data_IF_236310966135
#
_entry.id   IF_236310966135
#
_cell.length_a   1.000
_cell.length_b   1.000
_cell.length_c   1.000
_cell.angle_alpha   90.00
_cell.angle_beta   90.00
_cell.angle_gamma   90.00
#
_symmetry.space_group_name_H-M   'P 1'
#
loop_
_entity.id
_entity.type
_entity.pdbx_description
1 polymer ?
2 polymer ?
3 polymer ?
4 non-polymer ?
5 non-polymer ?
6 water ?
#
# COMPACT_ATOMS: atom_id res chain seq x y z
N UNK A 7 -11.01 -5.91 16.46
CA UNK A 7 -12.31 -6.53 16.72
C UNK A 7 -13.00 -7.01 15.43
N UNK A 8 -13.40 -6.06 14.59
CA UNK A 8 -13.97 -6.37 13.29
C UNK A 8 -12.81 -6.72 12.37
N UNK A 9 -11.79 -5.87 12.43
CA UNK A 9 -10.68 -5.80 11.47
C UNK A 9 -10.04 -7.10 10.95
N UNK A 10 -9.45 -7.00 9.77
CA UNK A 10 -8.69 -8.09 9.21
C UNK A 10 -9.55 -9.10 8.48
N UNK A 11 -10.87 -8.97 8.63
CA UNK A 11 -11.77 -10.00 8.12
C UNK A 11 -12.71 -9.47 7.06
N UNK A 12 -12.62 -10.06 5.88
CA UNK A 12 -13.27 -9.52 4.71
C UNK A 12 -14.73 -9.95 4.58
N UNK A 13 -15.65 -8.98 4.68
CA UNK A 13 -17.09 -9.11 4.50
C UNK A 13 -17.45 -10.05 3.36
N UNK A 14 -16.74 -10.01 2.25
CA UNK A 14 -17.15 -10.82 1.12
C UNK A 14 -16.39 -12.12 0.98
N UNK A 15 -15.64 -12.48 2.02
CA UNK A 15 -14.81 -13.68 1.95
C UNK A 15 -14.76 -14.43 3.26
N UNK A 16 -13.98 -13.91 4.19
CA UNK A 16 -13.87 -14.51 5.51
C UNK A 16 -15.26 -14.62 6.14
N UNK A 17 -15.96 -13.50 6.21
CA UNK A 17 -17.26 -13.46 6.89
C UNK A 17 -18.32 -14.30 6.18
N UNK A 18 -18.14 -14.53 4.89
CA UNK A 18 -19.04 -15.40 4.15
C UNK A 18 -18.41 -16.75 3.91
N UNK A 19 -17.50 -17.16 4.78
CA UNK A 19 -16.73 -18.40 4.62
C UNK A 19 -16.39 -18.72 3.15
N UNK A 20 -15.45 -17.97 2.58
CA UNK A 20 -15.17 -18.00 1.14
C UNK A 20 -13.74 -17.60 0.79
N UNK A 21 -13.15 -18.28 -0.20
CA UNK A 21 -11.74 -18.04 -0.50
C UNK A 21 -11.48 -17.32 -1.81
N UNK A 22 -10.63 -16.30 -1.79
CA UNK A 22 -10.33 -15.62 -3.04
C UNK A 22 -9.39 -16.46 -3.90
N UNK A 23 -9.18 -16.01 -5.13
CA UNK A 23 -8.52 -16.79 -6.15
C UNK A 23 -7.11 -17.26 -5.78
N UNK A 24 -6.42 -16.48 -4.97
CA UNK A 24 -4.99 -16.71 -4.77
C UNK A 24 -4.55 -16.78 -3.33
N UNK A 25 -5.50 -16.94 -2.42
CA UNK A 25 -5.18 -17.14 -1.01
C UNK A 25 -4.27 -18.32 -0.83
N UNK A 26 -4.61 -19.44 -1.49
CA UNK A 26 -3.87 -20.70 -1.34
C UNK A 26 -2.37 -20.50 -1.59
N UNK A 27 -2.03 -19.73 -2.62
CA UNK A 27 -0.66 -19.42 -2.93
C UNK A 27 0.07 -18.90 -1.69
N UNK A 28 -0.60 -18.08 -0.89
CA UNK A 28 -0.01 -17.56 0.34
C UNK A 28 0.19 -18.61 1.41
N UNK A 29 -0.81 -19.45 1.63
CA UNK A 29 -0.71 -20.46 2.68
C UNK A 29 0.40 -21.42 2.33
N UNK A 30 0.34 -21.96 1.11
CA UNK A 30 1.37 -22.86 0.61
C UNK A 30 2.78 -22.32 0.88
N UNK A 31 2.93 -21.01 0.78
CA UNK A 31 4.22 -20.38 1.00
C UNK A 31 4.71 -20.51 2.44
N UNK A 32 3.79 -20.68 3.39
CA UNK A 32 4.20 -20.85 4.78
C UNK A 32 4.77 -22.24 5.00
N UNK A 33 4.29 -23.18 4.21
CA UNK A 33 4.78 -24.54 4.27
C UNK A 33 6.18 -24.64 3.64
N UNK A 34 6.46 -23.76 2.66
CA UNK A 34 7.79 -23.63 2.02
C UNK A 34 8.29 -22.18 1.87
N UNK B 1 0.95 -2.00 -10.46
CA UNK B 1 1.40 -3.36 -10.19
C UNK B 1 1.79 -4.09 -11.46
N UNK B 2 3.04 -4.51 -11.52
CA UNK B 2 3.58 -5.19 -12.69
C UNK B 2 3.41 -6.68 -12.49
N UNK B 3 2.94 -7.35 -13.53
CA UNK B 3 2.67 -8.79 -13.52
C UNK B 3 1.63 -9.22 -12.48
N UNK B 4 0.73 -8.29 -12.16
CA UNK B 4 -0.38 -8.58 -11.28
C UNK B 4 -1.50 -9.30 -11.99
N UNK B 5 -2.63 -9.39 -11.30
CA UNK B 5 -3.88 -9.85 -11.87
C UNK B 5 -4.96 -8.95 -11.33
N UNK B 6 -6.13 -8.96 -11.97
CA UNK B 6 -7.21 -8.09 -11.53
C UNK B 6 -7.78 -8.56 -10.20
N UNK B 7 -7.90 -7.63 -9.27
CA UNK B 7 -8.50 -7.92 -7.98
C UNK B 7 -9.94 -8.42 -8.17
N UNK B 8 -10.40 -9.22 -7.21
CA UNK B 8 -11.81 -9.57 -7.12
C UNK B 8 -12.49 -8.42 -6.40
N UNK B 9 -13.81 -8.45 -6.36
CA UNK B 9 -14.54 -7.39 -5.68
C UNK B 9 -14.55 -7.61 -4.19
N UNK B 10 -14.09 -6.60 -3.45
CA UNK B 10 -14.06 -6.65 -2.00
C UNK B 10 -12.96 -7.54 -1.47
N UNK B 11 -12.01 -7.80 -2.36
CA UNK B 11 -10.85 -8.64 -2.07
C UNK B 11 -9.89 -7.90 -1.17
N UNK B 12 -9.90 -6.58 -1.26
CA UNK B 12 -8.95 -5.78 -0.51
C UNK B 12 -9.61 -4.55 0.08
N UNK B 13 -10.59 -4.74 0.97
CA UNK B 13 -11.45 -3.60 1.33
C UNK B 13 -10.76 -2.48 2.07
N UNK B 14 -9.54 -2.70 2.59
CA UNK B 14 -8.79 -1.65 3.29
C UNK B 14 -8.09 -0.74 2.29
N UNK B 15 -8.00 -1.20 1.04
CA UNK B 15 -7.31 -0.46 0.00
C UNK B 15 -7.93 0.92 -0.18
N UNK B 16 -7.07 1.93 -0.18
CA UNK B 16 -7.48 3.31 -0.29
C UNK B 16 -6.78 3.94 -1.48
N UNK B 17 -7.50 4.79 -2.21
CA UNK B 17 -6.91 5.60 -3.27
C UNK B 17 -6.68 7.02 -2.76
N UNK B 18 -5.47 7.49 -2.95
CA UNK B 18 -5.09 8.83 -2.54
C UNK B 18 -5.19 9.74 -3.76
N UNK B 19 -6.05 10.75 -3.68
CA UNK B 19 -6.43 11.50 -4.86
C UNK B 19 -6.07 12.97 -4.73
N UNK B 20 -5.43 13.50 -5.77
CA UNK B 20 -5.10 14.92 -5.79
C UNK B 20 -6.26 15.78 -6.26
N UNK B 21 -6.58 16.83 -5.50
CA UNK B 21 -7.71 17.70 -5.82
C UNK B 21 -7.56 18.42 -7.16
N UNK B 22 -6.68 19.42 -7.21
CA UNK B 22 -6.40 20.12 -8.46
C UNK B 22 -4.91 20.15 -8.76
N UNK B 23 -4.52 19.59 -9.92
CA UNK B 23 -5.32 18.84 -10.89
C UNK B 23 -5.71 17.47 -10.38
N UNK B 24 -6.72 16.87 -10.98
CA UNK B 24 -7.14 15.55 -10.56
C UNK B 24 -6.18 14.50 -11.11
N UNK B 25 -5.46 13.86 -10.19
CA UNK B 25 -4.60 12.75 -10.56
C UNK B 25 -4.50 11.73 -9.43
N UNK B 26 -4.18 10.49 -9.79
CA UNK B 26 -3.90 9.45 -8.81
C UNK B 26 -2.50 9.70 -8.28
N UNK B 27 -2.36 9.78 -6.96
CA UNK B 27 -1.07 10.02 -6.34
C UNK B 27 -0.35 8.74 -5.93
N UNK B 28 -1.03 7.95 -5.10
CA UNK B 28 -0.55 6.62 -4.71
C UNK B 28 -1.64 5.92 -3.92
N UNK B 29 -1.37 4.71 -3.46
CA UNK B 29 -2.30 3.99 -2.61
C UNK B 29 -2.20 4.30 -1.12
N UNK B 30 -3.04 3.64 -0.32
CA UNK B 30 -2.97 3.71 1.13
C UNK B 30 -3.88 2.63 1.71
N UNK B 31 -3.97 2.56 3.03
CA UNK B 31 -4.76 1.51 3.64
C UNK B 31 -5.57 2.01 4.82
N UNK B 32 -6.79 1.50 4.93
CA UNK B 32 -7.67 1.80 6.05
C UNK B 32 -7.32 0.95 7.26
N UNK B 33 -7.00 1.60 8.38
CA UNK B 33 -6.65 0.85 9.57
C UNK B 33 -7.68 1.01 10.69
N UNK B 34 -8.59 1.97 10.49
CA UNK B 34 -9.69 2.22 11.43
C UNK B 34 -10.73 3.09 10.72
N UNK B 35 -11.83 3.40 11.39
CA UNK B 35 -12.86 4.21 10.75
C UNK B 35 -12.41 5.66 10.53
N UNK B 36 -11.26 6.04 11.09
CA UNK B 36 -10.82 7.42 10.98
C UNK B 36 -9.38 7.58 10.46
N UNK B 37 -8.64 6.47 10.41
CA UNK B 37 -7.20 6.54 10.20
C UNK B 37 -6.67 5.81 8.97
N UNK B 38 -5.86 6.51 8.21
CA UNK B 38 -5.35 5.95 6.98
C UNK B 38 -3.82 5.98 6.93
N UNK B 39 -3.25 4.85 6.55
CA UNK B 39 -1.81 4.68 6.57
C UNK B 39 -1.24 4.61 5.15
N UNK B 40 -0.40 5.58 4.80
CA UNK B 40 0.28 5.56 3.52
C UNK B 40 1.78 5.80 3.69
N UNK B 41 2.51 5.82 2.58
CA UNK B 41 3.91 6.18 2.56
C UNK B 41 4.05 7.67 2.74
N UNK B 42 5.16 8.11 3.31
CA UNK B 42 5.40 9.53 3.48
C UNK B 42 5.86 10.18 2.18
N UNK B 43 6.51 9.41 1.30
CA UNK B 43 7.09 10.02 0.11
C UNK B 43 6.01 10.34 -0.91
N UNK B 44 4.80 9.88 -0.64
CA UNK B 44 3.67 10.27 -1.46
C UNK B 44 3.27 11.68 -1.13
N UNK B 45 3.38 12.04 0.13
CA UNK B 45 2.88 13.32 0.61
C UNK B 45 3.93 14.40 0.61
N UNK B 46 5.20 13.99 0.59
CA UNK B 46 6.28 14.95 0.74
C UNK B 46 7.60 14.45 0.22
N UNK B 47 8.16 15.22 -0.69
CA UNK B 47 9.41 14.85 -1.30
C UNK B 47 10.00 16.10 -1.88
N UNK B 48 10.72 16.87 -1.04
CA UNK B 48 11.26 18.18 -1.37
C UNK B 48 11.97 18.28 -2.73
N UNK B 49 12.85 17.32 -3.09
CA UNK B 49 13.57 17.48 -4.37
C UNK B 49 12.67 17.66 -5.58
N UNK B 50 11.39 17.32 -5.44
CA UNK B 50 10.38 17.53 -6.47
C UNK B 50 9.38 18.60 -6.06
N UNK B 51 9.72 19.35 -5.02
CA UNK B 51 8.88 20.45 -4.55
C UNK B 51 7.49 19.91 -4.22
N UNK B 52 7.48 18.69 -3.69
CA UNK B 52 6.25 17.98 -3.33
C UNK B 52 5.99 18.13 -1.84
N UNK B 53 4.84 18.70 -1.52
CA UNK B 53 4.51 19.04 -0.14
C UNK B 53 3.04 19.34 -0.12
N UNK B 54 2.23 18.32 0.13
CA UNK B 54 0.77 18.46 0.15
C UNK B 54 0.29 18.81 1.54
N UNK B 55 -0.97 19.19 1.65
CA UNK B 55 -1.59 19.38 2.96
C UNK B 55 -3.02 18.84 2.98
N UNK B 56 -3.63 18.90 4.14
CA UNK B 56 -4.96 18.35 4.39
C UNK B 56 -6.02 18.81 3.37
N UNK B 57 -5.76 19.94 2.72
CA UNK B 57 -6.72 20.57 1.83
C UNK B 57 -6.37 20.40 0.36
N UNK B 58 -5.25 19.73 0.09
CA UNK B 58 -4.82 19.47 -1.28
C UNK B 58 -5.33 18.11 -1.77
N UNK B 59 -5.66 17.24 -0.83
CA UNK B 59 -5.90 15.82 -1.11
C UNK B 59 -7.29 15.32 -0.80
N UNK B 60 -7.65 14.23 -1.46
CA UNK B 60 -8.87 13.47 -1.15
C UNK B 60 -8.57 11.97 -1.04
N UNK B 61 -9.34 11.24 -0.24
CA UNK B 61 -9.20 9.78 -0.25
C UNK B 61 -10.44 9.05 -0.73
N UNK B 62 -10.24 8.05 -1.57
CA UNK B 62 -11.35 7.29 -2.12
C UNK B 62 -11.29 5.84 -1.64
N UNK B 63 -12.37 5.42 -1.00
CA UNK B 63 -12.36 4.19 -0.25
C UNK B 63 -13.44 3.25 -0.77
N UNK B 64 -13.14 1.97 -0.91
CA UNK B 64 -14.12 1.04 -1.42
C UNK B 64 -14.15 0.91 -2.93
N UNK B 65 -13.16 1.51 -3.61
CA UNK B 65 -13.12 1.49 -5.07
C UNK B 65 -12.64 0.19 -5.70
N UNK B 66 -13.01 -0.03 -6.95
CA UNK B 66 -12.45 -1.11 -7.74
C UNK B 66 -11.94 -0.61 -9.10
N UNK B 67 -12.79 0.06 -9.89
CA UNK B 67 -12.31 0.68 -11.12
C UNK B 67 -11.40 1.80 -10.71
N UNK B 68 -10.29 1.95 -11.43
CA UNK B 68 -9.35 3.02 -11.18
C UNK B 68 -9.99 4.39 -11.31
N UNK B 69 -10.75 4.57 -12.38
CA UNK B 69 -11.20 5.90 -12.82
C UNK B 69 -12.68 6.19 -12.60
N UNK B 70 -13.50 5.20 -12.96
CA UNK B 70 -14.95 5.30 -12.84
C UNK B 70 -15.40 5.67 -11.43
N UNK B 71 -16.38 6.57 -11.33
CA UNK B 71 -16.99 6.87 -10.04
C UNK B 71 -17.95 5.75 -9.69
N UNK B 72 -17.74 5.12 -8.54
CA UNK B 72 -18.50 3.93 -8.19
C UNK B 72 -19.59 4.25 -7.17
N UNK B 73 -20.69 4.74 -7.73
CA UNK B 73 -21.86 5.23 -7.01
C UNK B 73 -22.39 4.15 -6.12
N UNK B 74 -22.60 4.51 -4.86
CA UNK B 74 -23.21 3.63 -3.86
C UNK B 74 -22.31 2.44 -3.51
N UNK B 75 -21.01 2.69 -3.64
CA UNK B 75 -19.97 1.72 -3.31
C UNK B 75 -18.81 2.46 -2.68
N UNK B 76 -18.17 3.31 -3.48
CA UNK B 76 -17.05 4.09 -3.02
C UNK B 76 -17.54 5.24 -2.15
N UNK B 77 -16.83 5.50 -1.06
CA UNK B 77 -17.00 6.72 -0.28
C UNK B 77 -15.76 7.60 -0.44
N UNK B 78 -15.93 8.91 -0.43
CA UNK B 78 -14.79 9.80 -0.52
C UNK B 78 -14.73 10.55 0.78
N UNK B 79 -13.51 10.79 1.26
CA UNK B 79 -13.37 11.50 2.53
C UNK B 79 -12.31 12.59 2.44
N UNK B 80 -12.42 13.56 3.35
CA UNK B 80 -11.51 14.69 3.41
C UNK B 80 -10.58 14.50 4.59
N UNK B 81 -9.35 14.96 4.42
CA UNK B 81 -8.33 14.79 5.45
C UNK B 81 -8.41 15.89 6.50
N UNK B 82 -8.40 15.51 7.76
CA UNK B 82 -8.33 16.50 8.83
C UNK B 82 -6.89 16.88 9.19
N UNK B 83 -6.03 15.87 9.35
CA UNK B 83 -4.63 16.11 9.72
C UNK B 83 -3.73 15.09 9.03
N UNK B 84 -2.54 15.54 8.67
CA UNK B 84 -1.54 14.64 8.13
C UNK B 84 -0.39 14.54 9.14
N UNK B 85 0.14 13.34 9.36
CA UNK B 85 1.32 13.18 10.19
C UNK B 85 2.37 12.37 9.46
N UNK B 86 3.41 13.04 9.01
CA UNK B 86 4.55 12.35 8.42
C UNK B 86 5.47 11.96 9.55
N UNK B 87 6.20 10.87 9.39
CA UNK B 87 7.14 10.47 10.40
C UNK B 87 8.25 11.49 10.52
N UNK B 88 8.61 11.82 11.76
CA UNK B 88 9.67 12.79 12.11
C UNK B 88 11.06 12.43 11.59
N UNK B 89 11.43 11.16 11.58
CA UNK B 89 12.75 10.81 11.06
C UNK B 89 12.74 10.28 9.61
N UNK B 90 11.71 10.64 8.85
CA UNK B 90 11.63 10.23 7.46
C UNK B 90 12.74 10.90 6.66
N UNK B 91 13.69 10.11 6.19
CA UNK B 91 14.80 10.67 5.43
C UNK B 91 14.61 10.56 3.92
N UNK B 92 14.39 11.69 3.27
CA UNK B 92 14.06 11.70 1.85
C UNK B 92 15.26 12.04 1.00
N UNK B 93 16.39 12.26 1.63
CA UNK B 93 17.58 12.60 0.89
C UNK B 93 18.26 11.34 0.35
N UNK B 94 18.33 10.34 1.20
CA UNK B 94 19.25 9.22 1.00
C UNK B 94 18.60 7.87 0.59
N UNK B 95 17.65 7.36 1.36
CA UNK B 95 17.08 6.04 1.07
C UNK B 95 15.63 5.82 1.52
N UNK B 96 14.92 6.92 1.78
CA UNK B 96 13.52 6.85 2.19
C UNK B 96 13.35 5.97 3.42
N UNK B 97 14.29 6.10 4.35
CA UNK B 97 14.18 5.46 5.65
C UNK B 97 12.97 6.08 6.34
N UNK B 98 12.18 5.23 7.01
CA UNK B 98 11.00 5.64 7.76
C UNK B 98 9.97 6.31 6.87
N UNK B 99 9.78 5.72 5.69
CA UNK B 99 8.80 6.19 4.71
C UNK B 99 7.41 5.75 5.15
N UNK B 100 6.77 6.57 5.96
CA UNK B 100 5.48 6.22 6.53
C UNK B 100 4.77 7.50 6.95
N UNK B 101 3.44 7.49 6.94
CA UNK B 101 2.66 8.67 7.24
C UNK B 101 1.26 8.26 7.68
N UNK B 102 0.61 9.12 8.44
CA UNK B 102 -0.73 8.84 8.92
C UNK B 102 -1.65 9.98 8.54
N UNK B 103 -2.88 9.63 8.19
CA UNK B 103 -3.86 10.64 7.81
C UNK B 103 -5.14 10.43 8.59
N UNK B 104 -5.64 11.50 9.18
CA UNK B 104 -6.88 11.42 9.92
C UNK B 104 -8.03 11.94 9.07
N UNK B 105 -9.08 11.15 8.93
CA UNK B 105 -10.26 11.61 8.19
C UNK B 105 -11.04 12.61 9.04
N UNK B 106 -11.56 13.64 8.40
CA UNK B 106 -12.47 14.58 9.07
C UNK B 106 -13.66 13.82 9.67
N UNK B 107 -14.29 12.99 8.85
CA UNK B 107 -15.43 12.19 9.29
C UNK B 107 -15.11 10.70 9.19
N UNK B 108 -15.60 9.91 10.16
CA UNK B 108 -15.41 8.45 10.17
C UNK B 108 -16.18 7.74 9.07
N UNK B 109 -15.46 7.10 8.15
CA UNK B 109 -16.06 6.32 7.08
C UNK B 109 -16.93 5.17 7.62
N UNK B 110 -18.02 4.87 6.92
CA UNK B 110 -18.87 3.74 7.30
C UNK B 110 -18.41 2.49 6.57
N UNK B 111 -18.51 1.32 7.22
CA UNK B 111 -17.99 0.09 6.61
C UNK B 111 -19.04 -0.67 5.78
N UNK B 112 -18.63 -1.18 4.63
CA UNK B 112 -19.51 -1.96 3.78
C UNK B 112 -18.86 -3.29 3.42
N UNK B 113 -19.45 -4.01 2.48
CA UNK B 113 -18.80 -5.22 1.95
C UNK B 113 -17.52 -4.77 1.28
N UNK B 114 -17.51 -3.49 0.94
CA UNK B 114 -16.49 -2.86 0.12
C UNK B 114 -15.49 -2.08 0.95
N UNK B 115 -15.85 -1.75 2.18
CA UNK B 115 -14.99 -0.94 3.04
C UNK B 115 -14.80 -1.55 4.41
N UNK B 116 -13.55 -1.86 4.75
CA UNK B 116 -13.25 -2.55 5.99
C UNK B 116 -11.77 -2.43 6.29
N UNK B 117 -11.44 -2.16 7.56
CA UNK B 117 -10.06 -1.93 8.01
C UNK B 117 -9.18 -3.19 8.07
N UNK B 118 -7.88 -2.97 8.04
CA UNK B 118 -6.93 -4.07 8.08
C UNK B 118 -6.31 -4.12 9.48
N UNK B 119 -5.77 -5.28 9.84
CA UNK B 119 -5.10 -5.43 11.12
C UNK B 119 -3.64 -5.03 11.04
N UNK B 120 -3.17 -4.37 12.08
CA UNK B 120 -1.74 -4.11 12.25
C UNK B 120 -1.13 -5.18 13.14
N UNK B 121 0.07 -5.64 12.80
CA UNK B 121 0.58 -6.80 13.52
C UNK B 121 1.17 -6.41 14.86
N UNK B 122 1.11 -7.34 15.82
CA UNK B 122 1.79 -7.18 17.08
C UNK B 122 3.10 -7.92 16.94
N UNK B 123 3.89 -7.90 18.01
CA UNK B 123 5.25 -8.41 17.97
C UNK B 123 5.42 -9.82 17.37
N UNK B 124 4.61 -10.77 17.81
CA UNK B 124 4.82 -12.15 17.38
C UNK B 124 4.16 -12.43 16.05
N UNK B 125 3.14 -11.65 15.70
CA UNK B 125 2.50 -11.84 14.42
C UNK B 125 3.51 -11.44 13.38
N UNK B 126 4.21 -10.34 13.68
CA UNK B 126 5.27 -9.87 12.81
C UNK B 126 6.39 -10.89 12.74
N UNK B 127 6.70 -11.45 13.89
CA UNK B 127 7.75 -12.43 14.01
C UNK B 127 7.40 -13.80 13.43
N UNK B 128 6.10 -14.14 13.42
CA UNK B 128 5.70 -15.43 12.90
C UNK B 128 5.59 -15.36 11.39
N UNK B 129 5.00 -14.26 10.92
CA UNK B 129 4.57 -14.17 9.52
C UNK B 129 5.65 -13.65 8.59
N UNK B 130 6.40 -12.67 9.06
CA UNK B 130 7.35 -11.99 8.21
C UNK B 130 8.69 -12.71 8.19
N UNK B 131 8.82 -13.64 7.24
CA UNK B 131 9.99 -14.50 7.13
C UNK B 131 10.23 -14.76 5.65
N UNK B 132 11.50 -14.77 5.24
CA UNK B 132 11.84 -14.88 3.83
C UNK B 132 11.24 -16.14 3.27
N UNK B 133 10.64 -16.06 2.10
CA UNK B 133 10.01 -17.23 1.50
C UNK B 133 8.51 -17.17 1.63
N UNK B 134 8.04 -16.53 2.70
CA UNK B 134 6.63 -16.35 2.94
C UNK B 134 6.07 -15.24 2.04
N UNK B 135 4.92 -15.48 1.43
CA UNK B 135 4.36 -14.53 0.49
C UNK B 135 3.36 -13.59 1.15
N UNK B 136 3.37 -12.36 0.65
CA UNK B 136 2.42 -11.35 1.06
C UNK B 136 1.68 -10.88 -0.17
N UNK B 137 0.82 -9.90 0.00
CA UNK B 137 0.02 -9.45 -1.12
C UNK B 137 0.10 -7.93 -1.30
N UNK B 138 0.24 -7.51 -2.54
CA UNK B 138 0.35 -6.09 -2.86
C UNK B 138 -0.72 -5.68 -3.87
N UNK B 139 -1.26 -4.48 -3.63
CA UNK B 139 -2.41 -3.98 -4.38
C UNK B 139 -2.26 -2.51 -4.75
N UNK B 140 -2.76 -2.16 -5.93
CA UNK B 140 -2.77 -0.77 -6.34
C UNK B 140 -3.26 -0.55 -7.75
N UNK B 141 -3.49 0.72 -8.06
CA UNK B 141 -3.86 1.13 -9.42
C UNK B 141 -2.66 1.76 -10.11
N UNK B 142 -1.47 1.48 -9.58
CA UNK B 142 -0.24 1.91 -10.22
C UNK B 142 -0.02 1.36 -11.61
N UNK B 143 1.13 1.67 -12.19
CA UNK B 143 1.37 1.36 -13.59
C UNK B 143 1.71 -0.08 -13.86
N UNK B 144 1.50 -0.51 -15.09
CA UNK B 144 1.60 -1.93 -15.44
C UNK B 144 3.01 -2.36 -15.80
N UNK B 145 3.83 -1.38 -16.20
CA UNK B 145 5.22 -1.61 -16.55
C UNK B 145 6.01 -0.40 -16.07
N UNK B 146 7.30 -0.58 -15.80
CA UNK B 146 8.17 0.56 -15.58
C UNK B 146 8.20 1.32 -16.90
N UNK B 147 7.92 2.63 -16.86
CA UNK B 147 7.62 3.37 -18.08
C UNK B 147 8.70 3.31 -19.19
N UNK B 155 -0.45 2.69 -20.01
CA UNK B 155 0.16 1.74 -19.10
C UNK B 155 -0.52 1.69 -17.74
N UNK B 156 -1.69 2.31 -17.67
CA UNK B 156 -2.51 2.34 -16.46
C UNK B 156 -3.47 1.17 -16.44
N UNK B 157 -3.80 0.66 -15.24
CA UNK B 157 -4.72 -0.46 -15.17
C UNK B 157 -6.18 0.03 -15.20
N UNK B 158 -7.08 -0.87 -15.56
CA UNK B 158 -8.49 -0.54 -15.61
C UNK B 158 -9.08 -0.54 -14.21
N UNK B 159 -8.64 -1.52 -13.42
CA UNK B 159 -9.13 -1.75 -12.06
C UNK B 159 -7.99 -2.18 -11.16
N UNK B 160 -8.29 -2.28 -9.86
CA UNK B 160 -7.34 -2.67 -8.83
C UNK B 160 -6.55 -3.91 -9.23
N UNK B 161 -5.24 -3.82 -9.09
CA UNK B 161 -4.35 -4.89 -9.50
C UNK B 161 -3.82 -5.50 -8.24
N UNK B 162 -3.55 -6.80 -8.30
CA UNK B 162 -3.07 -7.54 -7.12
C UNK B 162 -1.97 -8.55 -7.48
N UNK B 163 -0.95 -8.66 -6.62
CA UNK B 163 0.13 -9.61 -6.86
C UNK B 163 0.66 -10.20 -5.54
N UNK B 164 1.06 -11.49 -5.57
CA UNK B 164 1.61 -12.16 -4.38
C UNK B 164 3.12 -12.28 -4.50
N UNK B 165 3.82 -11.64 -3.58
CA UNK B 165 5.27 -11.61 -3.65
C UNK B 165 5.88 -12.18 -2.40
N UNK B 166 6.86 -13.07 -2.58
CA UNK B 166 7.68 -13.68 -1.52
C UNK B 166 8.61 -12.69 -0.86
N UNK B 167 8.72 -12.78 0.46
CA UNK B 167 9.65 -11.99 1.22
C UNK B 167 11.08 -12.48 0.98
N UNK B 168 12.05 -11.57 1.07
CA UNK B 168 13.43 -11.91 0.71
C UNK B 168 14.40 -11.80 1.90
N UNK B 169 15.36 -12.72 1.95
CA UNK B 169 16.44 -12.79 2.95
C UNK B 169 17.27 -11.51 3.01
N UNK B 170 17.44 -10.92 4.19
CA UNK B 170 18.08 -9.59 4.28
C UNK B 170 19.47 -9.42 3.60
N UNK B 171 20.40 -10.37 3.79
CA UNK B 171 21.52 -10.56 2.88
C UNK B 171 21.20 -10.22 1.44
N UNK B 172 20.26 -10.98 0.88
CA UNK B 172 19.90 -10.85 -0.53
C UNK B 172 19.39 -9.45 -0.92
N UNK B 173 18.60 -8.83 -0.06
CA UNK B 173 18.18 -7.45 -0.25
C UNK B 173 19.37 -6.52 -0.30
N UNK B 174 20.34 -6.74 0.58
CA UNK B 174 21.45 -5.82 0.71
C UNK B 174 22.45 -5.96 -0.44
N UNK B 175 22.58 -7.17 -0.94
CA UNK B 175 23.53 -7.43 -2.01
C UNK B 175 22.85 -7.35 -3.35
N UNK B 176 21.65 -6.78 -3.36
CA UNK B 176 20.95 -6.47 -4.62
C UNK B 176 21.10 -4.98 -4.92
N UNK B 177 21.53 -4.21 -3.93
CA UNK B 177 21.61 -2.78 -4.11
C UNK B 177 22.82 -2.11 -3.44
N UNK B 178 23.15 -0.92 -3.94
CA UNK B 178 24.13 -0.04 -3.33
C UNK B 178 23.51 0.86 -2.28
N UNK B 179 22.18 0.91 -2.24
CA UNK B 179 21.49 1.74 -1.26
C UNK B 179 21.53 1.09 0.13
N UNK B 180 21.57 1.93 1.15
CA UNK B 180 21.69 1.48 2.53
C UNK B 180 20.34 0.97 2.98
N UNK B 181 20.28 -0.29 3.40
CA UNK B 181 19.00 -0.88 3.81
C UNK B 181 18.78 -0.88 5.33
N UNK B 182 18.18 0.18 5.85
CA UNK B 182 17.84 0.24 7.29
C UNK B 182 16.91 -0.89 7.76
N UNK B 183 16.70 -0.94 9.07
CA UNK B 183 15.92 -2.00 9.70
C UNK B 183 14.42 -1.77 9.63
N UNK B 184 14.00 -0.64 9.08
CA UNK B 184 12.58 -0.36 8.92
C UNK B 184 12.09 -0.68 7.51
N UNK B 185 12.90 -1.46 6.81
CA UNK B 185 12.60 -1.87 5.45
C UNK B 185 12.63 -3.36 5.42
N UNK B 186 11.85 -3.96 4.55
CA UNK B 186 12.11 -5.31 4.12
C UNK B 186 11.87 -5.36 2.63
N UNK B 187 12.37 -6.38 1.97
CA UNK B 187 12.16 -6.47 0.53
C UNK B 187 11.49 -7.78 0.12
N UNK B 188 10.80 -7.74 -1.02
CA UNK B 188 10.04 -8.88 -1.46
C UNK B 188 10.03 -8.92 -2.96
N UNK B 189 10.05 -10.13 -3.50
CA UNK B 189 9.95 -10.30 -4.92
C UNK B 189 10.65 -11.55 -5.38
N UNK B 190 10.55 -11.86 -6.66
CA UNK B 190 11.17 -13.07 -7.14
C UNK B 190 12.64 -12.90 -7.52
N UNK B 191 13.41 -13.98 -7.40
CA UNK B 191 14.75 -14.05 -7.93
C UNK B 191 14.59 -14.28 -9.42
N UNK B 192 15.61 -13.94 -10.20
CA UNK B 192 15.48 -13.82 -11.66
C UNK B 192 15.16 -15.13 -12.37
N UNK B 193 15.44 -16.24 -11.69
CA UNK B 193 15.11 -17.54 -12.23
C UNK B 193 14.25 -18.30 -11.24
N UNK B 194 13.39 -17.58 -10.52
CA UNK B 194 12.36 -18.22 -9.72
C UNK B 194 11.18 -18.48 -10.63
N UNK B 195 11.27 -17.99 -11.87
CA UNK B 195 10.27 -18.30 -12.86
C UNK B 195 9.08 -17.35 -12.86
N UNK B 196 8.59 -17.03 -11.68
CA UNK B 196 7.56 -16.00 -11.52
C UNK B 196 8.25 -14.64 -11.52
N UNK B 197 7.46 -13.59 -11.61
CA UNK B 197 7.96 -12.24 -11.40
C UNK B 197 6.82 -11.34 -11.01
N UNK B 198 7.10 -10.04 -10.97
CA UNK B 198 6.08 -9.10 -10.55
C UNK B 198 6.55 -8.22 -9.41
N UNK B 199 6.08 -6.99 -9.40
CA UNK B 199 6.56 -5.98 -8.47
C UNK B 199 5.46 -4.95 -8.34
N UNK B 200 5.63 -4.04 -7.38
CA UNK B 200 4.83 -2.82 -7.34
C UNK B 200 5.36 -1.84 -8.41
N UNK B 201 4.62 -0.77 -8.68
CA UNK B 201 5.10 0.25 -9.60
C UNK B 201 4.68 1.68 -9.22
N UNK B 202 4.87 2.61 -10.16
CA UNK B 202 4.53 4.00 -9.88
C UNK B 202 3.04 4.18 -9.55
N UNK B 203 2.76 4.89 -8.46
CA UNK B 203 1.39 5.10 -8.00
C UNK B 203 0.90 3.93 -7.18
N UNK B 204 1.79 2.99 -6.89
CA UNK B 204 1.45 1.89 -6.00
C UNK B 204 1.89 2.16 -4.57
N UNK B 205 2.90 3.01 -4.42
CA UNK B 205 3.45 3.39 -3.13
C UNK B 205 2.37 3.70 -2.11
N UNK B 206 2.65 3.49 -0.82
CA UNK B 206 1.65 3.77 0.20
C UNK B 206 0.65 2.65 0.33
N UNK B 207 0.44 1.93 -0.77
CA UNK B 207 -0.44 0.78 -0.76
C UNK B 207 0.10 -0.24 0.22
N UNK B 208 -0.76 -1.12 0.71
CA UNK B 208 -0.37 -2.06 1.76
C UNK B 208 0.18 -3.38 1.20
N UNK B 209 1.13 -3.93 1.95
CA UNK B 209 1.61 -5.29 1.78
C UNK B 209 1.01 -6.08 2.94
N UNK B 210 0.11 -7.00 2.64
CA UNK B 210 -0.59 -7.69 3.72
C UNK B 210 -0.34 -9.16 3.65
N UNK B 211 -0.48 -9.82 4.81
CA UNK B 211 -0.48 -11.27 4.87
C UNK B 211 -1.65 -11.77 5.69
N UNK B 212 -2.09 -12.98 5.35
CA UNK B 212 -3.18 -13.63 6.07
C UNK B 212 -2.67 -14.58 7.15
N UNK B 213 -3.08 -14.35 8.39
CA UNK B 213 -2.70 -15.23 9.48
C UNK B 213 -3.33 -16.59 9.34
N UNK B 214 -2.51 -17.65 9.45
CA UNK B 214 -2.97 -19.05 9.31
C UNK B 214 -3.55 -19.54 10.60
N UNK B 215 -3.58 -18.65 11.58
CA UNK B 215 -4.06 -19.01 12.89
C UNK B 215 -5.49 -18.48 13.07
N UNK B 216 -5.74 -17.26 12.58
CA UNK B 216 -7.06 -16.65 12.75
C UNK B 216 -7.73 -16.06 11.50
N UNK B 217 -7.32 -16.50 10.32
CA UNK B 217 -7.88 -15.95 9.09
C UNK B 217 -7.92 -14.42 8.95
N UNK B 218 -7.21 -13.68 9.80
CA UNK B 218 -7.17 -12.24 9.66
C UNK B 218 -6.04 -11.79 8.74
N UNK B 219 -6.25 -10.67 8.06
CA UNK B 219 -5.21 -10.07 7.25
C UNK B 219 -4.50 -9.00 8.06
N UNK B 220 -3.17 -8.98 7.94
CA UNK B 220 -2.36 -8.03 8.68
C UNK B 220 -1.54 -7.25 7.70
N UNK B 221 -1.55 -5.91 7.80
CA UNK B 221 -0.63 -5.12 6.97
C UNK B 221 0.77 -5.16 7.55
N UNK B 222 1.66 -5.85 6.84
CA UNK B 222 3.00 -6.07 7.33
C UNK B 222 3.96 -4.98 6.85
N UNK B 223 3.78 -4.56 5.61
CA UNK B 223 4.58 -3.49 5.05
C UNK B 223 3.74 -2.45 4.32
N UNK B 224 4.39 -1.35 3.98
CA UNK B 224 3.81 -0.31 3.17
C UNK B 224 4.66 -0.27 1.92
N UNK B 225 4.05 -0.13 0.74
CA UNK B 225 4.87 -0.07 -0.48
C UNK B 225 5.70 1.20 -0.45
N UNK B 226 7.02 1.06 -0.49
CA UNK B 226 7.86 2.23 -0.30
C UNK B 226 8.67 2.57 -1.54
N UNK B 227 9.62 1.73 -1.91
CA UNK B 227 10.50 2.13 -2.99
C UNK B 227 11.08 0.94 -3.69
N UNK B 228 11.79 1.22 -4.78
CA UNK B 228 12.42 0.19 -5.56
C UNK B 228 13.16 0.87 -6.67
N UNK B 229 14.18 0.19 -7.20
CA UNK B 229 14.94 0.68 -8.33
C UNK B 229 14.24 0.27 -9.62
N UNK B 230 13.26 1.07 -10.04
CA UNK B 230 12.46 0.72 -11.20
C UNK B 230 11.29 -0.16 -10.81
N UNK B 231 10.87 -1.03 -11.72
CA UNK B 231 9.74 -1.91 -11.49
C UNK B 231 10.06 -3.27 -12.07
N UNK B 232 10.05 -4.31 -11.25
CA UNK B 232 10.12 -5.69 -11.75
C UNK B 232 11.44 -5.94 -12.50
N UNK B 233 12.47 -5.18 -12.14
CA UNK B 233 13.77 -5.35 -12.76
C UNK B 233 14.37 -6.65 -12.26
N UNK B 234 14.87 -7.48 -13.17
CA UNK B 234 15.59 -8.72 -12.78
C UNK B 234 16.69 -8.46 -11.74
N UNK B 235 16.71 -9.24 -10.67
CA UNK B 235 17.73 -9.10 -9.67
C UNK B 235 17.61 -7.82 -8.86
N UNK B 236 16.39 -7.30 -8.83
CA UNK B 236 16.04 -6.18 -7.98
C UNK B 236 14.78 -6.57 -7.21
N UNK B 237 14.58 -5.99 -6.04
CA UNK B 237 13.39 -6.31 -5.27
C UNK B 237 12.69 -5.05 -4.89
N UNK B 238 11.54 -5.21 -4.27
CA UNK B 238 10.75 -4.04 -3.90
C UNK B 238 10.88 -3.80 -2.42
N UNK B 239 10.93 -2.54 -2.03
CA UNK B 239 11.15 -2.26 -0.63
C UNK B 239 9.92 -1.75 0.08
N UNK B 240 9.77 -2.20 1.32
CA UNK B 240 8.54 -1.99 2.08
C UNK B 240 8.84 -1.48 3.46
N UNK B 241 8.13 -0.44 3.85
CA UNK B 241 8.26 0.10 5.19
C UNK B 241 7.84 -0.99 6.15
N UNK B 242 8.69 -1.31 7.11
CA UNK B 242 8.38 -2.34 8.08
C UNK B 242 7.36 -1.81 9.11
N UNK B 243 6.11 -2.25 9.01
CA UNK B 243 5.04 -1.60 9.75
C UNK B 243 5.19 -1.84 11.23
N UNK B 244 5.62 -3.04 11.61
CA UNK B 244 5.79 -3.32 13.02
C UNK B 244 6.90 -2.50 13.71
N UNK B 245 8.06 -2.37 13.06
CA UNK B 245 9.11 -1.52 13.59
C UNK B 245 8.55 -0.12 13.92
N UNK B 246 7.73 0.42 13.06
CA UNK B 246 7.16 1.75 13.28
C UNK B 246 5.86 1.76 14.13
N UNK B 247 5.51 0.61 14.72
CA UNK B 247 4.26 0.48 15.50
C UNK B 247 4.14 1.52 16.61
N UNK B 248 5.25 1.75 17.30
CA UNK B 248 5.29 2.68 18.43
C UNK B 248 4.93 4.10 18.02
N UNK B 249 5.41 4.54 16.85
CA UNK B 249 5.12 5.89 16.36
C UNK B 249 3.66 6.00 16.02
N UNK B 250 3.18 5.00 15.29
CA UNK B 250 1.77 4.89 14.94
C UNK B 250 0.94 4.98 16.22
N UNK B 251 1.32 4.16 17.20
CA UNK B 251 0.66 4.13 18.48
C UNK B 251 0.57 5.55 19.05
N UNK B 252 1.72 6.24 19.05
CA UNK B 252 1.81 7.58 19.62
C UNK B 252 0.88 8.55 18.94
N UNK B 253 1.00 8.63 17.62
CA UNK B 253 0.24 9.57 16.83
C UNK B 253 -1.25 9.39 17.04
N UNK B 254 -1.68 8.13 17.19
CA UNK B 254 -3.09 7.85 17.42
C UNK B 254 -3.54 8.19 18.84
N UNK B 255 -2.74 7.83 19.83
CA UNK B 255 -3.15 8.03 21.21
C UNK B 255 -3.17 9.52 21.55
N UNK B 256 -2.19 10.26 21.03
CA UNK B 256 -2.12 11.70 21.25
C UNK B 256 -3.15 12.43 20.40
N UNK B 257 -2.71 12.87 19.21
CA UNK B 257 -3.61 13.52 18.26
C UNK B 257 -4.78 12.60 17.93
N UNK B 258 -5.96 13.18 17.73
CA UNK B 258 -7.16 12.38 17.51
C UNK B 258 -7.52 11.50 18.69
N UNK B 259 -8.49 11.94 19.50
CA UNK B 259 -8.89 11.21 20.69
C UNK B 259 -9.89 10.09 20.38
N UNK C 34 -18.91 14.41 0.81
CA UNK C 34 -20.25 14.88 0.36
C UNK C 34 -21.17 13.78 -0.24
N UNK C 35 -20.76 13.20 -1.36
CA UNK C 35 -21.52 12.19 -2.09
C UNK C 35 -22.86 12.72 -2.59
N UNK C 36 -22.86 13.44 -3.71
CA UNK C 36 -24.04 14.19 -4.12
C UNK C 36 -24.14 14.44 -5.64
N UNK C 37 -24.07 13.37 -6.44
CA UNK C 37 -23.79 13.44 -7.90
C UNK C 37 -23.29 14.80 -8.43
N UNK C 38 -21.96 14.87 -8.58
CA UNK C 38 -21.29 16.06 -9.05
C UNK C 38 -21.17 16.03 -10.56
N UNK C 39 -20.65 14.92 -11.10
CA UNK C 39 -20.26 14.84 -12.51
C UNK C 39 -19.19 15.90 -12.87
N UNK C 40 -18.58 16.49 -11.84
CA UNK C 40 -17.51 17.48 -11.99
C UNK C 40 -16.20 16.95 -11.41
N UNK C 41 -16.17 15.65 -11.18
CA UNK C 41 -14.99 14.89 -10.82
C UNK C 41 -14.64 14.00 -12.02
N UNK C 42 -13.40 14.12 -12.51
CA UNK C 42 -12.99 13.40 -13.73
C UNK C 42 -13.13 11.90 -13.59
N UNK C 43 -13.36 11.23 -14.72
CA UNK C 43 -13.32 9.77 -14.76
C UNK C 43 -12.27 9.36 -15.78
N UNK C 44 -11.33 10.27 -15.99
CA UNK C 44 -10.27 10.11 -16.97
C UNK C 44 -9.07 10.95 -16.55
N UNK C 45 -8.28 10.44 -15.60
CA UNK C 45 -7.14 11.19 -15.07
C UNK C 45 -5.88 10.37 -15.15
N UNK C 46 -4.81 10.88 -14.55
CA UNK C 46 -3.53 10.22 -14.70
C UNK C 46 -2.88 9.81 -13.41
N UNK C 47 -2.38 8.58 -13.40
CA UNK C 47 -1.53 8.10 -12.31
C UNK C 47 -0.32 9.00 -12.33
N UNK C 48 -0.02 9.62 -11.18
CA UNK C 48 1.06 10.61 -11.07
C UNK C 48 2.46 10.00 -11.16
N UNK C 49 3.46 10.72 -10.65
CA UNK C 49 4.80 10.17 -10.77
C UNK C 49 5.43 9.88 -9.42
N UNK C 50 5.97 8.67 -9.32
CA UNK C 50 6.46 8.13 -8.08
C UNK C 50 7.95 8.33 -7.97
N UNK C 51 8.38 9.10 -6.97
CA UNK C 51 9.81 9.20 -6.67
C UNK C 51 10.29 7.85 -6.17
N UNK C 52 9.38 7.11 -5.54
CA UNK C 52 9.69 5.83 -4.94
C UNK C 52 10.31 4.84 -5.92
N UNK C 53 9.75 4.78 -7.11
CA UNK C 53 10.24 3.83 -8.09
C UNK C 53 11.52 4.30 -8.78
N UNK C 54 11.89 5.56 -8.50
CA UNK C 54 12.98 6.23 -9.20
C UNK C 54 14.28 6.40 -8.36
N UNK C 55 14.55 5.45 -7.49
CA UNK C 55 15.75 5.51 -6.67
C UNK C 55 16.81 4.67 -7.35
N UNK C 56 18.07 5.00 -7.12
CA UNK C 56 19.17 4.17 -7.61
C UNK C 56 19.12 4.00 -9.12
N UNK C 57 19.28 2.78 -9.60
CA UNK C 57 19.24 2.47 -11.02
C UNK C 57 17.93 2.92 -11.67
N UNK C 58 16.90 3.08 -10.85
CA UNK C 58 15.61 3.54 -11.30
C UNK C 58 15.62 5.02 -11.53
N UNK C 59 16.74 5.67 -11.23
CA UNK C 59 16.87 7.08 -11.56
C UNK C 59 16.79 7.25 -13.04
N UNK C 60 16.03 8.26 -13.43
CA UNK C 60 15.75 8.51 -14.82
C UNK C 60 16.58 9.67 -15.33
N UNK C 61 16.87 9.68 -16.64
CA UNK C 61 17.72 10.73 -17.22
C UNK C 61 17.14 12.11 -16.93
X LIG D 1 5.56 22.07 3.57
X LIG D 1 6.59 22.52 4.63
X LIG D 1 5.97 22.81 5.98
X LIG D 1 4.83 23.81 5.77
X LIG D 1 3.82 23.17 4.82
X LIG D 1 2.55 24.00 4.65
X LIG D 1 8.75 21.62 4.03
X LIG D 1 10.05 21.39 4.73
X LIG D 1 7.64 21.53 4.76
X LIG D 1 6.91 23.33 6.89
X LIG D 1 4.27 24.24 7.00
X LIG D 1 4.43 22.94 3.55
X LIG D 1 2.91 25.29 4.19
X LIG D 1 8.72 21.91 2.83
X LIG E 1 12.92 -8.22 -9.45
#
# INVERSE_FOLDING_TARGET
TFGSGEADCGLRPLFEKKSLEDKTERELLESYIDGR
IVEGSDAEIGMSPWQVMLFRKSPQELLCGASLISDRWVLTAAHCLLYPPWDKNFTENDLLVRIGKHSRTRYERNIEKISMLEKIYIHPRYNWRENLDRDIALMKLKKPVAFSDYIHPVCLPDRETAASLLQAGYKGRVTGWGNLKETWTANVGKGQPSVLQVVNLPIVERPVCKDSTRIRITDNMFCAGYKPDEGKRGDACEGDSGGPFVMKSPFNNRWYQMGIVSWGEGCDRDGKYGFYTHVFRLKKWIQKVIDQFGE
APQYAPGDEPSYDEDTDDSDKLVENDTSITDEDYAAIEASLSETFNTAADPGRRLGEGSKP
NAG C1 C2 C3 C4 C5 C6 C7 C8 N2 O3 O4 O5 O6 O7
NA NA
#
